data_IF_775750103668
#
_entry.id   IF_775750103668
#
_cell.length_a   1.000
_cell.length_b   1.000
_cell.length_c   1.000
_cell.angle_alpha   90.00
_cell.angle_beta   90.00
_cell.angle_gamma   90.00
#
_symmetry.space_group_name_H-M   'P 1'
#
loop_
_entity.id
_entity.type
_entity.pdbx_description
1 polymer ?
#
# COMPACT_ATOMS: atom_id res chain seq x y z
N UNK A 1 18.51 -16.21 -12.83
CA UNK A 1 17.54 -16.22 -11.17
C UNK A 1 17.54 -14.99 -10.77
N UNK A 2 18.94 -14.45 -10.22
CA UNK A 2 19.17 -13.90 -8.97
C UNK A 2 19.24 -12.31 -9.76
N UNK A 3 19.06 -12.34 -11.01
CA UNK A 3 18.57 -10.78 -11.31
C UNK A 3 17.36 -10.56 -12.14
N UNK A 4 16.45 -11.58 -12.01
CA UNK A 4 15.24 -11.52 -12.62
C UNK A 4 14.20 -11.36 -11.35
N UNK A 5 14.53 -11.27 -10.36
CA UNK A 5 13.74 -10.68 -8.90
C UNK A 5 13.36 -9.69 -9.13
N UNK A 6 14.26 -8.80 -9.21
CA UNK A 6 15.03 -7.35 -8.81
C UNK A 6 14.03 -6.38 -9.41
N UNK A 7 13.35 -6.81 -10.54
CA UNK A 7 12.68 -5.79 -11.52
C UNK A 7 11.38 -6.25 -11.37
N UNK A 8 10.91 -7.01 -10.80
CA UNK A 8 9.50 -7.55 -10.87
C UNK A 8 8.70 -6.88 -9.73
N UNK A 9 9.21 -6.57 -8.75
CA UNK A 9 8.73 -6.23 -7.84
C UNK A 9 8.39 -4.46 -7.38
N UNK A 10 8.41 -3.85 -8.57
CA UNK A 10 8.11 -2.41 -8.80
C UNK A 10 6.67 -2.79 -9.76
N UNK A 11 5.96 -3.66 -10.29
CA UNK A 11 4.67 -3.48 -11.02
C UNK A 11 3.58 -4.27 -10.17
N UNK A 12 3.86 -4.89 -9.03
CA UNK A 12 2.96 -6.14 -8.59
C UNK A 12 1.60 -5.69 -8.03
N UNK A 13 1.35 -4.35 -8.12
CA UNK A 13 -0.06 -3.82 -7.33
C UNK A 13 -0.81 -3.60 -8.51
N UNK A 14 -0.19 -3.33 -9.28
CA UNK A 14 -2.13 -2.87 -10.75
C UNK A 14 -2.23 -4.20 -10.95
N UNK A 15 -1.58 -5.24 -10.98
CA UNK A 15 -2.57 -6.39 -11.27
C UNK A 15 -3.09 -7.00 -10.37
N UNK A 16 -3.02 -7.22 -9.15
CA UNK A 16 -4.29 -7.60 -8.23
C UNK A 16 -5.31 -7.16 -7.79
N UNK A 17 -5.75 -6.32 -8.79
CA UNK A 17 -7.37 -5.77 -8.31
C UNK A 17 -8.37 -7.73 -9.16
N UNK A 18 -8.50 -8.50 -7.64
CA UNK A 18 -9.26 -9.37 -7.11
C UNK A 18 -10.01 -9.97 -8.04
N UNK A 19 -9.65 -11.47 -8.52
CA UNK A 19 -10.57 -12.33 -9.16
C UNK A 19 -12.33 -11.54 -8.36
N UNK A 20 -13.46 -11.29 -8.54
CA UNK A 20 -14.76 -11.12 -8.36
C UNK A 20 -14.85 -12.39 -6.73
N UNK A 21 -14.74 -11.78 -5.97
CA UNK A 21 -14.91 -12.65 -4.51
C UNK A 21 -16.36 -12.87 -4.63
N UNK A 22 -17.32 -14.11 -4.78
CA UNK A 22 -18.72 -13.95 -4.71
C UNK A 22 -19.58 -13.77 -3.72
N UNK A 23 -19.79 -12.73 -3.49
CA UNK A 23 -20.74 -11.80 -2.75
C UNK A 23 -21.47 -12.38 -2.37
N UNK A 24 -22.01 -12.67 -1.32
CA UNK A 24 -23.21 -12.82 -0.38
C UNK A 24 -24.06 -11.54 -0.35
N UNK A 25 -25.32 -11.80 -0.55
CA UNK A 25 -26.00 -10.05 -0.51
C UNK A 25 -26.25 -9.64 0.91
N UNK A 26 -25.70 -8.15 1.04
CA UNK A 26 -25.31 -7.52 2.15
C UNK A 26 -26.53 -7.26 2.70
N UNK A 27 -26.64 -7.88 4.51
CA UNK A 27 -27.53 -6.97 5.33
C UNK A 27 -27.30 -5.54 4.63
N UNK A 28 -27.95 -4.49 5.19
CA UNK A 28 -28.24 -3.12 4.70
C UNK A 28 -26.89 -2.42 5.96
N UNK A 29 -25.93 -2.09 5.18
CA UNK A 29 -24.38 -2.14 5.47
C UNK A 29 -24.82 -0.30 6.23
N UNK A 30 -23.93 -0.26 7.42
CA UNK A 30 -23.85 1.06 7.77
C UNK A 30 -22.73 1.73 6.95
N UNK A 31 -22.99 3.18 7.01
CA UNK A 31 -22.49 4.41 6.18
C UNK A 31 -22.13 4.53 7.31
N UNK A 32 -20.62 5.07 7.12
CA UNK A 32 -19.85 6.02 8.09
C UNK A 32 -20.17 7.45 8.31
N UNK A 33 -20.26 7.89 9.40
CA UNK A 33 -20.83 9.45 9.56
C UNK A 33 -19.36 10.48 8.67
N UNK A 34 -20.23 11.70 7.60
CA UNK A 34 -19.06 12.29 7.15
C UNK A 34 -18.54 12.91 7.85
N UNK A 35 -18.37 12.94 8.70
CA UNK A 35 -16.75 13.72 9.39
C UNK A 35 -15.81 12.67 10.00
N UNK A 36 -15.88 11.30 9.71
CA UNK A 36 -15.06 10.27 9.33
C UNK A 36 -14.22 10.32 8.31
N UNK A 37 -14.56 10.06 7.46
CA UNK A 37 -13.87 10.72 5.84
C UNK A 37 -12.35 10.49 6.11
N UNK A 38 -12.26 11.47 6.41
CA UNK A 38 -10.66 12.22 6.52
C UNK A 38 -9.66 11.08 7.22
N UNK A 39 -10.28 10.56 8.09
CA UNK A 39 -9.30 9.13 8.96
C UNK A 39 -9.50 8.26 8.38
N UNK A 40 -10.41 7.31 6.98
CA UNK A 40 -10.74 6.00 6.85
C UNK A 40 -9.70 5.55 6.31
N UNK A 41 -8.68 6.34 5.97
CA UNK A 41 -7.55 5.80 4.85
C UNK A 41 -6.30 5.36 6.06
N UNK A 42 -6.22 5.98 7.06
CA UNK A 42 -5.63 6.34 8.23
C UNK A 42 -5.87 4.72 9.46
N UNK A 43 -7.38 4.88 9.52
CA UNK A 43 -7.84 3.87 10.25
C UNK A 43 -7.34 2.33 9.69
N UNK A 44 -8.11 2.34 8.44
CA UNK A 44 -7.73 1.03 7.56
C UNK A 44 -6.40 0.32 7.63
N UNK A 45 -5.35 1.22 7.40
CA UNK A 45 -3.76 1.10 7.57
C UNK A 45 -3.54 1.19 8.66
N UNK A 46 -3.55 1.54 9.61
CA UNK A 46 -3.30 1.15 10.99
C UNK A 46 -3.84 -0.17 11.33
N UNK A 47 -4.84 -0.45 10.88
CA UNK A 47 -5.80 -1.88 11.09
C UNK A 47 -6.65 -1.71 12.41
N UNK A 48 -7.50 -0.34 12.44
CA UNK A 48 -8.13 -0.33 13.31
C UNK A 48 -9.71 -0.36 13.06
N UNK A 49 -9.75 -0.87 11.90
CA UNK A 49 -11.16 -1.34 10.95
C UNK A 49 -10.80 -1.96 10.12
N UNK A 50 -11.22 -3.33 10.23
CA UNK A 50 -11.68 -4.43 9.29
C UNK A 50 -12.55 -4.57 8.49
N UNK A 51 -12.69 -4.94 7.15
CA UNK A 51 -13.99 -5.29 6.22
C UNK A 51 -14.86 -5.61 6.60
N UNK A 52 -15.04 -5.75 7.34
CA UNK A 52 -16.66 -6.02 8.25
C UNK A 52 -17.58 -4.71 8.74
N UNK A 53 -16.87 -3.79 8.60
CA UNK A 53 -16.90 -2.65 9.55
C UNK A 53 -18.28 -1.55 9.26
N UNK A 54 -19.04 -2.17 8.10
CA UNK A 54 -19.76 -1.76 7.74
C UNK A 54 -21.56 -2.51 8.40
N UNK A 55 -20.79 -3.40 9.48
CA UNK A 55 -22.30 -3.72 9.96
C UNK A 55 -22.66 -3.45 11.51
N UNK A 56 -21.37 -2.73 11.34
CA UNK A 56 -21.40 -1.98 13.24
C UNK A 56 -20.60 -1.10 13.41
N UNK A 57 -20.46 -0.22 12.58
CA UNK A 57 -19.46 1.23 12.05
C UNK A 57 -20.24 2.49 13.39
N UNK A 58 -21.71 2.69 13.22
CA UNK A 58 -22.47 3.51 13.45
C UNK A 58 -23.09 2.74 15.61
N UNK A 59 -22.72 1.45 15.43
CA UNK A 59 -23.23 1.08 17.03
C UNK A 59 -22.49 1.23 17.46
N UNK A 60 -22.62 0.99 19.21
CA UNK A 60 -21.56 1.30 20.58
C UNK A 60 -20.98 0.29 19.90
N UNK A 61 -19.67 0.64 20.73
CA UNK A 61 -18.30 -0.51 20.97
C UNK A 61 -18.54 -1.66 21.97
N UNK A 62 -17.76 -2.52 21.75
CA UNK A 62 -17.59 -3.34 22.23
C UNK A 62 -16.80 -3.79 23.60
N UNK A 63 -16.51 -3.96 24.68
CA UNK A 63 -15.36 -4.42 25.35
C UNK A 63 -14.40 -4.93 24.50
N UNK A 64 -14.29 -5.99 23.65
CA UNK A 64 -13.31 -6.79 22.28
C UNK A 64 -13.38 -6.00 21.67
N UNK A 65 -13.67 -5.45 20.79
CA UNK A 65 -13.51 -3.97 19.84
C UNK A 65 -12.40 -2.71 20.14
N UNK A 66 -12.84 -2.48 21.70
CA UNK A 66 -11.77 -1.33 22.09
C UNK A 66 -10.87 -2.19 22.90
N UNK A 67 -10.56 -3.04 23.00
CA UNK A 67 -8.95 -4.09 23.89
C UNK A 67 -8.80 -4.16 22.44
N UNK A 68 -9.09 -4.44 21.01
CA UNK A 68 -8.28 -4.97 20.30
C UNK A 68 -7.93 -3.67 19.77
N UNK A 69 -8.58 -2.50 19.58
CA UNK A 69 -8.13 -1.33 19.35
C UNK A 69 -6.86 -0.70 20.02
N UNK A 70 -7.06 -0.67 21.16
CA UNK A 70 -6.13 -0.28 22.42
C UNK A 70 -4.91 -1.19 21.77
N UNK A 71 -4.75 -2.37 22.22
CA UNK A 71 -3.98 -3.50 21.43
C UNK A 71 -3.15 -2.65 20.45
N UNK A 72 -3.78 -2.41 19.61
CA UNK A 72 -3.16 -2.09 18.00
C UNK A 72 -2.26 -0.53 17.87
N UNK A 73 -3.30 0.62 19.02
CA UNK A 73 -2.57 1.70 19.91
C UNK A 73 -1.01 1.17 20.34
N UNK A 74 -1.36 0.42 21.13
CA UNK A 74 0.06 0.06 22.20
C UNK A 74 1.31 -0.31 21.35
N UNK A 75 0.75 -1.46 20.58
CA UNK A 75 1.69 -1.76 19.57
C UNK A 75 2.42 -0.59 18.90
N UNK A 76 1.91 0.18 18.40
CA UNK A 76 1.99 0.99 17.31
C UNK A 76 3.06 2.42 18.00
N UNK A 77 2.81 2.79 19.59
CA UNK A 77 3.55 3.30 19.91
C UNK A 77 4.79 3.10 20.45
N UNK A 78 4.68 1.37 20.98
CA UNK A 78 5.68 0.53 20.99
C UNK A 78 7.04 0.45 19.86
N UNK A 79 6.24 1.15 18.77
CA UNK A 79 7.57 0.84 17.74
C UNK A 79 8.10 2.13 17.84
N UNK A 80 7.78 3.27 18.72
CA UNK A 80 8.69 4.43 18.43
C UNK A 80 9.59 4.46 19.91
N UNK A 81 9.76 3.60 20.29
CA UNK A 81 11.15 3.22 21.45
C UNK A 81 10.78 4.62 22.41
N UNK A 82 9.60 4.87 22.67
CA UNK A 82 9.38 6.06 23.54
C UNK A 82 10.05 6.05 25.39
N UNK A 83 10.81 6.74 26.21
CA UNK A 83 11.14 6.42 27.40
C UNK A 83 10.14 5.84 28.02
N UNK A 84 10.21 5.04 28.75
CA UNK A 84 9.31 4.11 30.09
C UNK A 84 9.00 4.92 31.16
N UNK A 85 7.82 5.41 31.49
CA UNK A 85 7.58 5.57 33.37
C UNK A 85 7.82 4.85 34.23
N UNK A 86 8.13 3.49 34.15
CA UNK A 86 8.10 2.82 35.28
C UNK A 86 6.35 2.00 35.66
N UNK A 87 6.18 1.05 35.45
CA UNK A 87 4.76 0.75 35.58
C UNK A 87 4.49 1.01 36.78
N UNK A 88 3.20 1.43 36.58
CA UNK A 88 2.26 1.24 37.70
C UNK A 88 1.15 0.33 37.29
N UNK A 89 1.53 -1.19 37.70
CA UNK A 89 0.86 -2.18 37.62
C UNK A 89 -0.79 -2.47 37.59
N UNK A 90 -1.25 -1.50 37.11
CA UNK A 90 -2.47 -0.79 36.75
C UNK A 90 -3.47 -1.52 35.69
N UNK A 91 -4.31 -2.88 35.68
CA UNK A 91 -4.82 -3.58 34.47
C UNK A 91 -5.55 -2.43 33.74
N UNK A 92 -5.55 -2.53 32.57
CA UNK A 92 -6.45 -1.70 31.62
C UNK A 92 -7.98 -2.15 32.03
N UNK A 93 -8.17 -0.80 32.39
CA UNK A 93 -9.47 -0.94 32.47
C UNK A 93 -10.42 0.11 31.11
N UNK A 94 -11.85 -1.10 31.10
CA UNK A 94 -12.15 -1.28 29.40
C UNK A 94 -13.82 -1.19 29.82
N UNK A 95 -13.86 0.19 29.45
CA UNK A 95 -15.47 1.11 29.88
C UNK A 95 -15.73 1.37 28.66
N UNK A 96 -16.71 1.41 27.62
CA UNK A 96 -17.14 1.19 26.66
C UNK A 96 -17.81 2.63 26.47
N UNK A 97 -18.18 3.56 27.23
CA UNK A 97 -18.62 5.31 27.58
C UNK A 97 -17.19 5.70 26.59
N UNK A 98 -18.13 7.08 26.38
CA UNK A 98 -16.90 7.83 25.50
C UNK A 98 -15.62 8.01 26.29
N UNK A 99 -15.84 8.31 27.84
CA UNK A 99 -15.01 8.70 29.16
C UNK A 99 -14.40 7.41 29.26
N UNK A 100 -15.03 6.37 29.20
CA UNK A 100 -14.30 5.20 29.57
C UNK A 100 -12.73 4.49 27.86
N UNK A 101 -13.71 4.95 26.89
CA UNK A 101 -12.70 4.84 25.84
C UNK A 101 -11.12 6.00 25.91
N UNK A 102 -11.76 7.16 26.47
CA UNK A 102 -10.61 8.19 26.30
C UNK A 102 -9.69 8.20 27.39
N UNK A 103 -10.35 7.37 28.60
CA UNK A 103 -9.10 6.63 29.50
C UNK A 103 -8.21 5.83 29.15
N UNK A 104 -8.82 4.55 28.50
CA UNK A 104 -8.09 3.65 27.83
C UNK A 104 -6.93 4.03 27.21
N UNK A 105 -6.83 4.66 25.83
CA UNK A 105 -6.69 5.45 25.14
C UNK A 105 -5.25 6.34 25.73
N UNK A 106 -5.62 7.11 27.16
CA UNK A 106 -4.84 7.87 27.95
C UNK A 106 -3.40 6.66 28.38
N UNK A 107 -4.42 5.34 28.95
CA UNK A 107 -3.88 4.85 29.83
C UNK A 107 -2.60 3.84 29.13
N UNK A 108 -3.14 3.78 27.67
CA UNK A 108 -2.18 3.41 27.06
C UNK A 108 -0.65 4.44 26.59
N UNK A 109 -1.05 5.90 26.79
CA UNK A 109 0.44 6.50 26.35
C UNK A 109 0.94 6.80 28.27
N UNK A 110 0.00 6.55 28.84
CA UNK A 110 0.29 6.58 30.39
C UNK A 110 1.71 5.37 30.72
N UNK A 111 2.20 4.65 29.99
CA UNK A 111 3.65 3.61 30.21
C UNK A 111 4.66 4.61 29.50
N UNK A 112 4.63 5.91 28.98
CA UNK A 112 5.67 6.13 28.40
C UNK A 112 5.94 7.65 29.03
N UNK A 113 7.37 8.15 29.16
CA UNK A 113 7.39 9.80 29.25
C UNK A 113 6.80 10.50 28.18
N UNK A 114 5.73 11.27 28.31
CA UNK A 114 5.29 12.05 27.53
C UNK A 114 4.67 13.82 28.14
N UNK A 115 4.86 14.83 27.41
CA UNK A 115 4.97 15.96 27.79
C UNK A 115 3.24 16.09 27.79
N UNK A 116 3.12 16.95 29.08
CA UNK A 116 1.39 17.08 29.23
C UNK A 116 0.42 15.40 29.90
N UNK A 117 1.38 14.20 30.20
CA UNK A 117 0.77 13.40 30.51
C UNK A 117 0.13 13.09 31.91
N UNK A 118 0.97 13.99 32.97
CA UNK A 118 0.57 14.27 33.74
C UNK A 118 -0.60 14.97 34.75
N UNK A 119 -1.06 16.08 33.16
CA UNK A 119 -1.94 16.80 33.35
C UNK A 119 -3.86 16.08 33.40
N UNK A 120 -3.42 15.12 33.27
CA UNK A 120 -4.49 13.89 33.63
C UNK A 120 -5.41 13.50 32.24
N UNK A 121 -6.16 12.84 32.15
CA UNK A 121 -7.30 12.49 30.56
C UNK A 121 -7.28 13.27 29.99
N UNK A 122 -8.00 14.31 30.04
CA UNK A 122 -8.97 15.15 29.23
C UNK A 122 -8.02 16.41 28.77
N UNK A 123 -7.25 16.84 29.96
CA UNK A 123 -6.17 18.00 29.60
C UNK A 123 -4.71 17.27 28.10
N UNK A 124 -4.57 16.34 28.57
CA UNK A 124 -3.18 15.64 27.72
C UNK A 124 -4.53 15.03 26.34
N UNK A 125 -5.75 14.71 26.26
CA UNK A 125 -6.00 14.40 24.84
C UNK A 125 -6.60 15.64 24.05
N UNK A 126 -6.98 16.52 24.92
CA UNK A 126 -7.14 17.74 24.36
C UNK A 126 -6.24 18.27 23.24
N UNK A 127 -4.78 18.93 23.75
CA UNK A 127 -3.80 19.02 23.35
C UNK A 127 -3.22 18.11 22.63
N UNK A 128 -3.48 17.11 22.40
CA UNK A 128 -3.15 16.21 21.24
C UNK A 128 -4.01 16.01 20.18
N UNK A 129 -5.36 16.89 20.29
CA UNK A 129 -6.50 17.13 19.48
C UNK A 129 -7.11 15.99 19.22
N UNK A 130 -6.87 14.95 20.04
CA UNK A 130 -7.44 14.01 20.09
C UNK A 130 -9.46 13.66 20.25
N UNK A 131 -9.66 14.16 20.96
CA UNK A 131 -11.12 15.05 21.70
C UNK A 131 -11.18 16.48 21.48
N UNK A 132 -12.22 16.87 20.60
CA UNK A 132 -12.56 17.85 20.15
C UNK A 132 -14.01 18.54 20.67
N UNK A 133 -14.71 17.40 21.16
CA UNK A 133 -16.16 17.67 22.07
C UNK A 133 -17.51 17.25 20.71
N UNK A 134 -18.39 16.95 20.86
CA UNK A 134 -19.75 16.81 20.14
C UNK A 134 -20.23 17.70 20.13
N UNK A 135 -19.86 19.22 20.45
CA UNK A 135 -21.07 20.36 19.95
C UNK A 135 -19.77 21.39 20.06
N UNK A 136 -20.31 22.53 19.41
CA UNK A 136 -19.97 23.84 19.47
C UNK A 136 -19.50 24.76 20.92
N UNK A 137 -20.03 24.32 22.02
CA UNK A 137 -19.71 24.08 23.43
C UNK A 137 -18.47 23.34 24.17
N UNK A 138 -18.02 22.15 23.39
CA UNK A 138 -16.98 21.37 23.33
C UNK A 138 -17.30 20.92 24.57
N UNK A 139 -18.44 20.10 25.07
CA UNK A 139 -19.03 18.94 25.55
C UNK A 139 -18.63 17.74 25.16
N UNK A 140 -18.17 17.08 25.91
CA UNK A 140 -17.70 15.58 25.77
C UNK A 140 -18.75 14.14 25.67
N UNK A 141 -19.88 14.51 26.38
CA UNK A 141 -20.85 13.28 26.77
C UNK A 141 -20.06 12.37 27.31
N UNK A 142 -19.07 12.37 28.98
CA UNK A 142 -18.64 11.30 28.85
C UNK A 142 -18.75 10.04 29.28
N UNK A 143 -20.04 10.09 29.59
CA UNK A 143 -21.18 8.87 30.26
C UNK A 143 -21.99 8.09 29.29
N UNK A 144 -21.81 8.85 27.96
CA UNK A 144 -22.54 8.27 26.85
C UNK A 144 -21.56 6.89 26.33
N UNK A 145 -22.71 6.34 25.71
CA UNK A 145 -22.26 4.78 25.15
C UNK A 145 -21.07 5.37 23.83
N UNK A 146 -20.01 5.05 23.80
CA UNK A 146 -19.13 5.20 22.51
C UNK A 146 -19.53 4.40 21.30
N UNK A 147 -19.45 4.89 20.19
CA UNK A 147 -19.58 4.31 18.86
C UNK A 147 -18.51 3.91 18.24
N UNK A 148 -18.01 2.66 17.76
CA UNK A 148 -17.29 2.02 17.13
C UNK A 148 -15.96 3.26 16.72
N UNK A 149 -17.21 4.24 15.36
CA UNK A 149 -16.49 4.91 14.82
C UNK A 149 -15.51 6.31 15.42
N UNK A 150 -16.37 6.57 16.87
CA UNK A 150 -15.89 7.34 17.50
C UNK A 150 -14.54 7.12 18.17
N UNK A 151 -14.55 5.66 18.93
CA UNK A 151 -13.46 5.21 19.29
C UNK A 151 -12.53 4.90 18.04
N UNK A 152 -12.52 4.83 17.00
CA UNK A 152 -11.69 4.47 15.86
C UNK A 152 -10.94 5.84 15.70
N UNK A 153 -11.88 7.39 15.50
CA UNK A 153 -10.99 8.30 14.95
C UNK A 153 -10.22 9.07 16.10
N UNK A 154 -10.75 8.44 17.17
CA UNK A 154 -9.69 8.96 18.42
C UNK A 154 -8.28 8.22 18.63
N UNK A 155 -8.47 7.03 18.23
CA UNK A 155 -7.77 6.29 18.65
C UNK A 155 -6.57 6.59 17.16
N UNK A 156 -6.63 6.94 15.74
CA UNK A 156 -6.37 7.21 14.92
C UNK A 156 -5.34 8.63 15.17
N UNK A 157 -6.26 9.38 15.61
CA UNK A 157 -5.70 11.34 16.19
C UNK A 157 -4.77 11.01 16.86
N UNK A 158 -4.64 9.47 18.03
CA UNK A 158 -3.64 9.47 19.08
C UNK A 158 -2.17 8.78 18.90
N UNK A 159 -2.61 8.13 17.41
CA UNK A 159 -1.44 7.68 17.18
C UNK A 159 -0.89 8.87 15.66
N UNK A 160 -1.73 9.03 15.18
CA UNK A 160 -1.07 10.48 14.39
C UNK A 160 -0.30 11.44 15.09
N UNK A 161 -0.81 11.88 16.17
CA UNK A 161 -0.47 13.21 17.37
C UNK A 161 0.33 12.60 18.29
N UNK A 162 1.27 11.49 18.82
CA UNK A 162 1.82 11.08 19.21
C UNK A 162 3.28 10.81 18.41
N UNK A 163 3.07 9.86 17.03
CA UNK A 163 4.10 10.38 15.68
C UNK A 163 4.44 11.35 15.69
N UNK A 164 3.74 12.12 15.50
CA UNK A 164 3.75 13.75 14.90
C UNK A 164 4.91 14.77 16.36
N UNK A 165 4.70 14.17 17.11
CA UNK A 165 5.68 14.70 18.46
C UNK A 165 6.60 14.19 18.37
N UNK A 166 6.93 12.88 17.71
CA UNK A 166 7.89 12.28 17.84
C UNK A 166 8.70 12.74 16.40
N UNK A 167 8.40 13.36 15.65
CA UNK A 167 8.90 13.65 14.70
C UNK A 167 9.61 11.97 13.54
N UNK A 168 8.29 11.47 13.73
CA UNK A 168 8.06 9.29 12.94
C UNK A 168 6.92 9.32 11.85
N UNK A 169 7.34 7.82 11.43
CA UNK A 169 6.81 7.75 10.34
C UNK A 169 7.09 7.83 9.22
N UNK A 170 6.77 6.78 8.32
CA UNK A 170 7.49 6.71 7.02
C UNK A 170 7.21 7.99 6.38
N UNK A 171 8.72 8.06 5.91
CA UNK A 171 8.94 9.60 4.94
C UNK A 171 8.12 9.42 3.53
N UNK A 172 8.66 8.21 2.87
CA UNK A 172 8.70 7.66 1.49
C UNK A 172 9.66 8.67 0.56
N UNK A 173 9.99 8.15 -0.10
CA UNK A 173 11.04 8.78 -1.05
C UNK A 173 10.36 9.97 -1.72
N UNK A 174 10.21 11.19 -1.50
CA UNK A 174 9.27 12.21 -1.28
C UNK A 174 10.20 13.26 -2.25
N UNK A 175 9.57 13.75 -3.36
CA UNK A 175 10.70 15.44 -3.85
C UNK A 175 9.86 16.53 -3.92
N UNK A 176 10.17 17.68 -4.34
CA UNK A 176 9.05 18.65 -4.43
C UNK A 176 9.75 19.47 -5.90
N UNK A 177 9.26 19.75 -6.69
CA UNK A 177 9.16 20.21 -7.73
C UNK A 177 8.59 21.55 -8.10
N UNK A 178 8.87 22.98 -8.35
CA UNK A 178 8.04 24.08 -8.28
C UNK A 178 8.58 24.60 -9.79
N UNK A 179 7.63 25.01 -10.50
CA UNK A 179 8.04 26.42 -11.79
C UNK A 179 6.80 27.20 -11.66
N UNK A 180 7.43 28.74 -11.29
CA UNK A 180 6.06 29.66 -11.01
C UNK A 180 5.63 29.55 -10.03
N UNK A 181 3.77 29.46 -10.24
CA UNK A 181 3.04 29.34 -9.10
C UNK A 181 2.67 27.65 -9.05
N UNK A 182 2.93 26.87 -9.69
CA UNK A 182 3.15 25.47 -10.29
C UNK A 182 3.64 24.52 -8.57
N UNK A 183 3.26 23.70 -7.91
CA UNK A 183 4.31 22.97 -7.22
C UNK A 183 3.75 21.56 -7.75
N UNK A 184 4.90 20.39 -7.96
CA UNK A 184 4.15 18.78 -7.98
C UNK A 184 4.89 18.22 -6.84
N UNK A 185 4.94 17.45 -6.24
CA UNK A 185 5.17 16.46 -4.84
C UNK A 185 5.12 15.07 -6.33
N UNK A 186 6.46 14.59 -5.76
CA UNK A 186 6.17 13.46 -6.58
C UNK A 186 6.52 12.27 -5.42
N UNK A 187 6.00 10.85 -5.29
CA UNK A 187 6.31 9.98 -4.55
C UNK A 187 6.55 8.81 -5.23
N UNK A 188 7.70 7.94 -5.00
CA UNK A 188 8.34 6.80 -5.49
C UNK A 188 7.60 5.73 -4.38
N UNK A 189 6.35 4.82 -4.71
CA UNK A 189 5.58 4.09 -3.82
C UNK A 189 6.42 2.59 -4.01
N UNK A 190 6.16 1.82 -3.26
CA UNK A 190 6.66 0.18 -3.02
C UNK A 190 5.54 -0.33 -2.71
N UNK A 191 4.93 -1.24 -3.65
CA UNK A 191 4.18 -2.41 -4.12
C UNK A 191 4.02 -3.31 -2.95
N UNK A 192 4.17 -3.29 -1.77
CA UNK A 192 4.02 -4.43 -0.84
C UNK A 192 3.36 -4.14 0.44
N UNK A 193 2.23 -4.80 0.78
CA UNK A 193 1.44 -4.97 1.69
C UNK A 193 2.49 -5.07 2.84
N UNK A 194 2.78 -4.08 3.67
CA UNK A 194 3.29 -3.96 5.17
C UNK A 194 2.13 -3.36 5.86
N UNK A 195 2.21 -3.55 7.31
CA UNK A 195 1.64 -3.08 8.15
C UNK A 195 2.52 -2.11 9.06
N UNK A 196 3.97 -2.13 8.60
CA UNK A 196 5.02 -1.29 9.70
C UNK A 196 5.11 -0.34 8.78
N UNK A 197 4.23 -0.07 7.41
CA UNK A 197 4.82 1.14 6.68
C UNK A 197 3.88 2.76 7.10
N UNK A 198 2.89 2.18 8.10
CA UNK A 198 2.04 2.96 8.84
C UNK A 198 2.37 3.41 10.29
N UNK A 199 2.20 4.80 10.53
CA UNK A 199 1.64 5.80 10.02
C UNK A 199 2.84 6.69 8.91
N UNK A 200 2.38 7.37 8.21
CA UNK A 200 2.97 8.04 7.23
C UNK A 200 3.46 9.46 7.57
N UNK A 201 4.82 9.81 7.92
CA UNK A 201 5.53 10.75 8.59
C UNK A 201 4.34 12.42 7.67
N UNK A 202 4.74 13.50 8.70
CA UNK A 202 3.70 14.54 9.09
C UNK A 202 4.03 15.59 7.22
N UNK A 203 4.93 15.31 6.82
CA UNK A 203 5.41 16.15 5.55
C UNK A 203 4.78 15.17 4.50
N UNK A 204 5.11 13.59 4.48
CA UNK A 204 3.88 13.31 3.21
C UNK A 204 2.30 13.23 3.15
N UNK A 205 2.18 13.44 4.44
CA UNK A 205 0.81 13.27 4.81
C UNK A 205 0.18 14.93 4.22
N UNK A 206 1.00 16.09 4.42
CA UNK A 206 1.31 17.51 4.35
C UNK A 206 0.89 17.59 2.77
N UNK A 207 2.02 16.87 1.95
CA UNK A 207 2.06 17.26 0.91
C UNK A 207 1.03 16.53 0.06
N UNK A 208 0.57 15.35 0.77
CA UNK A 208 -0.69 14.81 -0.04
C UNK A 208 -1.78 15.36 0.27
N UNK A 209 -2.09 16.29 1.32
CA UNK A 209 -3.66 17.24 1.76
C UNK A 209 -3.30 18.68 1.18
N UNK A 210 -2.01 19.29 0.40
CA UNK A 210 -1.94 20.13 0.00
C UNK A 210 -2.40 20.20 -1.15
N UNK A 211 -2.26 18.93 -2.19
CA UNK A 211 -2.88 18.33 -3.85
C UNK A 211 -3.83 19.13 -4.10
N UNK A 212 -4.45 19.81 -5.23
CA UNK A 212 -5.58 19.72 -6.11
C UNK A 212 -5.90 18.19 -6.47
N UNK A 213 -4.53 17.73 -7.05
CA UNK A 213 -4.84 16.66 -8.15
C UNK A 213 -4.05 15.06 -7.44
N UNK A 214 -4.74 14.24 -7.31
CA UNK A 214 -3.57 13.60 -6.91
C UNK A 214 -3.54 12.20 -8.40
N UNK A 215 -2.29 12.18 -8.93
CA UNK A 215 -2.04 11.20 -9.81
C UNK A 215 -1.28 9.88 -9.74
N UNK A 216 -1.50 9.18 -10.60
CA UNK A 216 -1.26 7.61 -10.11
C UNK A 216 -0.62 7.05 -11.45
N UNK A 217 -0.31 5.99 -11.66
CA UNK A 217 0.36 5.15 -12.84
C UNK A 217 -1.35 4.64 -13.49
N UNK A 218 -2.04 4.55 -12.44
CA UNK A 218 -3.42 3.88 -13.32
C UNK A 218 -4.71 5.19 -12.35
N UNK A 219 -5.42 4.92 -12.78
CA UNK A 219 -7.24 5.46 -12.42
C UNK A 219 -7.62 4.21 -11.75
N UNK A 220 -7.79 3.95 -10.18
CA UNK A 220 -8.23 3.11 -9.46
C UNK A 220 -9.58 3.34 -9.40
N UNK A 221 -10.07 4.12 -9.65
CA UNK A 221 -11.54 4.40 -9.90
C UNK A 221 -12.38 4.44 -11.57
N UNK A 222 -11.76 3.94 -12.87
CA UNK A 222 -12.05 4.14 -13.63
C UNK A 222 -12.67 2.49 -13.87
N UNK A 223 -13.79 2.53 -13.73
CA UNK A 223 -14.67 1.11 -13.96
C UNK A 223 -14.11 1.00 -15.51
N UNK A 224 -14.61 1.71 -16.71
CA UNK A 224 -14.16 1.24 -17.60
C UNK A 224 -12.71 0.48 -18.18
N UNK A 225 -12.01 0.91 -17.59
CA UNK A 225 -10.46 0.44 -17.44
C UNK A 225 -10.41 -0.63 -16.58
N UNK A 226 -11.14 -0.49 -15.42
CA UNK A 226 -10.97 -2.04 -15.05
C UNK A 226 -11.48 -3.24 -16.00
N UNK A 227 -12.56 -3.37 -16.51
CA UNK A 227 -13.20 -4.14 -16.97
C UNK A 227 -12.79 -4.39 -18.66
N UNK A 228 -11.97 -3.56 -19.22
CA UNK A 228 -10.78 -3.83 -19.94
C UNK A 228 -9.85 -4.71 -19.54
N UNK A 229 -9.30 -3.71 -18.40
CA UNK A 229 -8.08 -4.97 -18.14
C UNK A 229 -8.55 -6.83 -17.72
N UNK A 230 -9.40 -6.82 -17.22
CA UNK A 230 -10.19 -7.99 -17.03
C UNK A 230 -10.57 -8.87 -18.20
N UNK A 231 -11.28 -7.90 -19.14
CA UNK A 231 -10.96 -8.48 -20.48
C UNK A 231 -9.77 -9.10 -21.33
N UNK A 232 -8.49 -8.33 -20.86
CA UNK A 232 -7.18 -8.47 -22.15
C UNK A 232 -6.65 -9.66 -21.35
N UNK A 233 -6.78 -9.94 -19.93
CA UNK A 233 -6.36 -11.23 -19.78
C UNK A 233 -6.44 -12.58 -20.07
N UNK A 234 -7.64 -12.30 -20.82
CA UNK A 234 -8.26 -14.02 -21.08
C UNK A 234 -8.29 -13.98 -22.69
N UNK A 235 -8.22 -15.32 -23.30
CA UNK A 235 -8.17 -15.04 -24.72
C UNK A 235 -9.35 -14.73 -25.67
N UNK A 236 -9.77 -14.38 -26.18
CA UNK A 236 -10.70 -13.87 -26.71
C UNK A 236 -11.14 -14.63 -28.57
N UNK A 237 -10.17 -14.91 -29.20
CA UNK A 237 -9.71 -15.05 -30.74
C UNK A 237 -10.57 -16.85 -30.68
N UNK A 238 -10.65 -17.67 -29.32
CA UNK A 238 -11.08 -18.70 -29.16
C UNK A 238 -10.33 -19.67 -29.01
N UNK A 239 -9.07 -19.86 -28.95
CA UNK A 239 -7.69 -20.62 -28.06
C UNK A 239 -8.16 -20.27 -26.74
N UNK A 240 -7.09 -21.43 -25.83
CA UNK A 240 -7.25 -21.70 -25.18
C UNK A 240 -5.38 -21.77 -24.39
N UNK A 241 -5.74 -21.60 -23.03
CA UNK A 241 -4.22 -21.56 -22.24
C UNK A 241 -3.31 -22.94 -23.23
N UNK A 242 -4.19 -24.02 -23.29
CA UNK A 242 -3.82 -25.17 -24.21
C UNK A 242 -2.75 -25.21 -25.50
N UNK A 243 -2.99 -24.08 -26.38
CA UNK A 243 -2.83 -23.84 -27.66
C UNK A 243 -1.46 -22.73 -27.34
N UNK A 244 -1.32 -22.42 -26.18
CA UNK A 244 -0.20 -21.07 -26.07
C UNK A 244 0.88 -21.77 -25.09
N UNK A 245 0.88 -22.94 -24.37
CA UNK A 245 1.85 -23.06 -23.37
C UNK A 245 2.00 -24.92 -23.69
N UNK A 246 3.24 -25.39 -23.03
CA UNK A 246 3.19 -26.91 -23.22
C UNK A 246 2.47 -27.64 -22.81
N UNK A 247 2.27 -29.16 -22.80
CA UNK A 247 1.03 -30.17 -21.99
C UNK A 247 1.41 -30.49 -20.80
N UNK A 248 2.83 -30.12 -19.99
CA UNK A 248 3.77 -30.68 -19.14
C UNK A 248 3.02 -29.35 -18.20
N UNK A 249 3.57 -28.11 -18.80
CA UNK A 249 3.09 -26.92 -17.94
C UNK A 249 1.58 -26.69 -17.35
N UNK A 250 1.25 -26.66 -18.47
CA UNK A 250 -0.56 -26.57 -18.77
C UNK A 250 -1.13 -27.58 -17.41
N UNK A 251 -1.24 -29.11 -17.47
CA UNK A 251 -1.02 -30.10 -16.45
C UNK A 251 -0.61 -29.42 -14.60
N UNK A 252 0.63 -28.84 -14.77
CA UNK A 252 0.86 -28.11 -13.12
C UNK A 252 0.43 -26.97 -12.92
N UNK A 253 0.37 -25.86 -14.08
CA UNK A 253 -0.79 -24.83 -13.74
C UNK A 253 -2.32 -24.85 -13.32
N UNK A 254 -2.89 -25.66 -14.21
CA UNK A 254 -4.29 -26.39 -13.76
C UNK A 254 -4.11 -26.90 -12.26
N UNK A 255 -3.33 -28.07 -11.82
CA UNK A 255 -3.08 -28.20 -10.29
C UNK A 255 -2.94 -27.11 -9.26
N UNK A 256 -2.01 -26.12 -9.53
CA UNK A 256 -1.52 -25.33 -8.87
C UNK A 256 -3.16 -23.78 -8.26
N UNK A 257 -3.68 -23.91 -9.22
CA UNK A 257 -4.97 -23.19 -9.58
C UNK A 257 -6.03 -23.81 -8.97
N UNK A 258 -6.28 -25.30 -9.37
CA UNK A 258 -7.06 -26.23 -8.77
C UNK A 258 -7.18 -26.33 -6.87
N UNK A 259 -5.47 -26.22 -6.92
CA UNK A 259 -5.73 -25.93 -5.50
C UNK A 259 -5.90 -24.72 -4.58
N UNK A 260 -6.06 -23.66 -5.44
CA UNK A 260 -6.22 -22.14 -5.36
C UNK A 260 -8.32 -22.35 -5.45
N UNK A 261 -8.64 -22.90 -5.88
CA UNK A 261 -10.38 -23.07 -6.14
C UNK A 261 -11.08 -22.99 -7.12
N UNK A 262 -9.81 -22.79 -8.60
CA UNK A 262 -10.17 -22.46 -9.88
C UNK A 262 -10.36 -23.71 -10.70
N UNK A 263 -11.03 -24.13 -11.40
CA UNK A 263 -11.59 -24.98 -11.85
C UNK A 263 -11.09 -24.81 -13.33
N UNK A 264 -10.32 -25.99 -14.42
CA UNK A 264 -9.52 -26.01 -15.63
C UNK A 264 -10.48 -25.38 -16.26
N UNK A 265 -11.93 -25.29 -16.58
CA UNK A 265 -12.07 -24.43 -17.36
C UNK A 265 -11.68 -22.88 -17.57
N UNK A 266 -11.79 -22.23 -16.00
CA UNK A 266 -11.38 -20.80 -16.14
C UNK A 266 -10.01 -20.74 -16.27
N UNK A 267 -9.53 -21.27 -15.20
CA UNK A 267 -7.47 -21.28 -15.87
C UNK A 267 -7.59 -21.21 -17.45
N UNK A 268 -8.31 -22.35 -18.28
CA UNK A 268 -7.75 -22.60 -19.51
C UNK A 268 -8.06 -20.99 -20.27
N UNK A 269 -9.35 -20.04 -19.79
CA UNK A 269 -9.42 -18.73 -20.42
C UNK A 269 -8.12 -17.66 -20.37
N UNK A 270 -7.19 -18.11 -18.96
CA UNK A 270 -6.47 -16.67 -19.07
C UNK A 270 -5.21 -17.20 -19.63
N UNK A 271 -4.84 -16.11 -20.15
CA UNK A 271 -3.29 -15.79 -20.67
C UNK A 271 -2.18 -16.36 -19.57
N UNK A 272 -1.12 -16.93 -20.19
CA UNK A 272 -0.05 -17.24 -19.28
C UNK A 272 0.65 -15.95 -18.38
N UNK A 273 0.47 -14.85 -18.49
CA UNK A 273 1.64 -13.95 -18.10
C UNK A 273 -0.04 -13.55 -17.15
N UNK A 274 -1.04 -13.47 -17.03
CA UNK A 274 -2.04 -13.05 -16.08
C UNK A 274 -2.30 -14.02 -15.08
N UNK A 275 -2.09 -15.14 -15.02
CA UNK A 275 -2.03 -16.41 -14.00
C UNK A 275 -0.60 -15.98 -13.61
N UNK A 276 0.93 -15.88 -14.38
CA UNK A 276 2.14 -15.65 -13.45
C UNK A 276 2.30 -14.31 -12.52
N UNK A 277 1.18 -13.21 -12.81
CA UNK A 277 1.10 -11.95 -12.36
C UNK A 277 0.26 -12.84 -11.19
N UNK A 278 -1.12 -13.26 -11.38
CA UNK A 278 -1.92 -13.48 -9.86
C UNK A 278 -1.15 -14.82 -9.02
N UNK A 279 -0.36 -15.69 -9.25
CA UNK A 279 0.86 -16.42 -8.51
C UNK A 279 2.08 -15.30 -7.65
N UNK A 280 2.59 -14.31 -8.40
CA UNK A 280 3.31 -13.35 -7.64
C UNK A 280 2.67 -12.72 -6.76
N UNK A 281 1.62 -11.89 -7.36
CA UNK A 281 0.60 -11.41 -6.12
C UNK A 281 0.48 -12.30 -4.98
N UNK A 282 0.22 -13.57 -4.96
CA UNK A 282 0.05 -14.69 -4.17
C UNK A 282 0.94 -15.09 -2.84
N UNK A 283 2.19 -14.71 -3.91
CA UNK A 283 3.73 -15.21 -3.17
C UNK A 283 3.88 -13.59 -2.65
N UNK A 284 3.42 -12.86 -2.20
CA UNK A 284 4.21 -11.65 -2.67
C UNK A 284 3.27 -11.05 -0.71
N UNK A 285 2.15 -11.42 -0.55
CA UNK A 285 1.29 -11.20 0.69
C UNK A 285 1.74 -11.90 1.64
N UNK A 286 1.72 -11.14 2.87
CA UNK A 286 2.69 -10.91 4.29
C UNK A 286 1.32 -12.02 4.99
N UNK A 287 1.48 -13.09 5.03
CA UNK A 287 0.79 -13.82 6.01
C UNK A 287 0.41 -13.86 7.25
N UNK A 288 1.36 -13.15 8.11
CA UNK A 288 1.48 -12.77 9.31
C UNK A 288 1.06 -11.54 9.99
N UNK A 289 0.61 -10.78 9.27
CA UNK A 289 0.06 -9.63 9.36
C UNK A 289 -1.93 -9.62 9.80
N UNK A 290 -2.40 -9.60 11.07
CA UNK A 290 -3.78 -9.41 11.60
C UNK A 290 -4.16 -8.12 10.79
N UNK A 291 -4.90 -8.07 9.68
CA UNK A 291 -5.79 -7.34 9.03
C UNK A 291 -5.18 -7.05 7.77
N UNK A 292 -5.85 -6.97 6.98
CA UNK A 292 -5.31 -6.28 5.26
C UNK A 292 -4.65 -5.60 5.30
N UNK A 293 -3.02 -5.43 5.18
CA UNK A 293 -2.34 -4.22 4.87
C UNK A 293 -2.74 -3.68 3.70
N UNK A 294 -2.94 -2.10 3.84
CA UNK A 294 -3.23 -1.26 2.71
C UNK A 294 -2.04 -1.12 2.04
N UNK A 295 -1.92 -1.51 0.88
CA UNK A 295 -1.08 -0.92 -0.44
C UNK A 295 -1.01 0.50 -0.55
N UNK A 296 0.18 1.16 -0.29
CA UNK A 296 0.94 2.26 -0.25
C UNK A 296 -0.02 3.03 -1.49
N UNK A 297 -0.27 2.95 -2.69
CA UNK A 297 -1.21 3.30 -3.73
C UNK A 297 -2.69 3.54 -3.19
N UNK A 298 -3.13 2.31 -3.11
CA UNK A 298 -4.31 2.42 -2.84
C UNK A 298 -4.60 2.80 -1.45
N UNK A 299 -3.75 2.99 -0.41
CA UNK A 299 -4.32 4.33 0.54
C UNK A 299 -4.45 5.83 0.11
N UNK A 300 -2.84 6.15 -0.45
CA UNK A 300 -3.46 7.95 -1.44
C UNK A 300 -4.35 7.77 -2.13
N UNK A 301 -4.73 6.82 -2.88
CA UNK A 301 -5.98 6.75 -3.69
C UNK A 301 -7.08 7.13 -2.12
N UNK A 302 -8.00 6.13 -1.71
CA UNK A 302 -8.58 6.15 -0.68
C UNK A 302 -8.19 7.62 0.25
N UNK A 303 -7.49 7.97 0.35
CA UNK A 303 -7.33 9.40 1.21
C UNK A 303 -7.80 10.72 0.30
N UNK A 304 -7.26 10.69 -1.48
CA UNK A 304 -7.50 11.64 -2.34
C UNK A 304 -9.33 11.60 -2.75
N UNK A 305 -9.44 10.58 -2.48
CA UNK A 305 -10.82 9.94 -2.79
C UNK A 305 -11.97 10.47 -1.43
N UNK A 306 -11.80 10.50 -0.44
CA UNK A 306 -12.20 10.78 1.00
C UNK A 306 -12.07 12.10 0.67
N UNK A 307 -10.90 13.11 0.64
CA UNK A 307 -10.91 14.50 0.59
C UNK A 307 -11.83 15.01 -0.81
N UNK A 308 -12.27 14.64 -1.69
CA UNK A 308 -12.64 14.87 -2.71
C UNK A 308 -12.07 15.71 -3.63
N UNK A 309 -10.75 14.67 -3.25
CA UNK A 309 -9.64 15.51 -4.75
C UNK A 309 -9.69 14.75 -5.39
N UNK A 310 -9.22 15.75 -6.89
CA UNK A 310 -9.50 14.99 -8.17
C UNK A 310 -8.10 13.96 -8.38
N UNK A 311 -8.59 13.07 -9.09
CA UNK A 311 -7.97 11.24 -9.64
C UNK A 311 -7.57 11.84 -11.06
N UNK A 312 -6.27 11.58 -11.17
CA UNK A 312 -5.76 11.62 -12.95
C UNK A 312 -4.58 10.39 -13.24
N UNK A 313 -4.83 9.94 -14.12
CA UNK A 313 -3.60 8.97 -14.21
C UNK A 313 -2.87 9.12 -15.52
N UNK A 314 -1.16 9.04 -15.09
CA UNK A 314 -0.32 8.76 -16.49
C UNK A 314 -0.58 7.95 -17.53
N UNK A 315 -0.80 6.54 -17.13
CA UNK A 315 -1.14 5.12 -18.08
C UNK A 315 -2.37 4.93 -18.02
N UNK A 316 -2.89 4.23 -19.13
CA UNK A 316 -4.20 3.48 -19.27
C UNK A 316 -3.97 1.95 -18.82
N UNK A 317 -5.11 1.33 -18.34
CA UNK A 317 -4.49 -0.44 -18.32
C UNK A 317 -4.49 -1.07 -19.36
N UNK A 318 -5.17 -0.70 -20.64
CA UNK A 318 -4.56 -1.02 -21.86
C UNK A 318 -3.26 -0.91 -22.31
N UNK A 319 -2.19 0.11 -21.79
CA UNK A 319 -1.29 0.74 -22.35
C UNK A 319 -0.70 -0.82 -20.83
N UNK A 320 -0.73 -0.98 -19.91
CA UNK A 320 0.17 -1.63 -18.67
C UNK A 320 -0.64 -3.35 -19.10
N UNK A 321 -1.17 -3.36 -19.25
CA UNK A 321 -1.61 -4.88 -20.09
C UNK A 321 -0.93 -5.09 -21.44
N UNK A 322 -0.77 -4.17 -22.26
CA UNK A 322 0.28 -4.33 -23.02
C UNK A 322 1.25 -4.70 -23.19
N UNK A 323 2.15 -4.34 -21.59
CA UNK A 323 3.64 -4.33 -21.26
C UNK A 323 4.07 -6.37 -21.04
N UNK A 324 2.49 -6.84 -20.84
CA UNK A 324 2.78 -8.32 -20.72
C UNK A 324 2.76 -8.77 -21.92
N UNK A 325 0.98 -8.29 -22.54
CA UNK A 325 0.12 -9.41 -23.36
C UNK A 325 1.29 -9.29 -25.20
N UNK A 326 2.42 -7.90 -24.83
CA UNK A 326 3.36 -7.87 -26.31
C UNK A 326 4.97 -8.95 -26.17
N UNK A 327 4.72 -9.50 -24.94
CA UNK A 327 5.83 -10.86 -24.60
C UNK A 327 6.17 -11.61 -25.58
N UNK A 328 7.31 -12.01 -25.86
CA UNK A 328 7.46 -13.11 -26.94
C UNK A 328 6.74 -14.43 -26.38
N UNK A 329 6.31 -15.31 -26.97
CA UNK A 329 5.03 -16.21 -26.41
C UNK A 329 6.20 -17.42 -25.82
N UNK A 330 7.74 -17.08 -25.93
CA UNK A 330 8.42 -18.62 -25.24
C UNK A 330 9.22 -17.57 -23.73
N UNK A 331 8.76 -16.40 -23.51
CA UNK A 331 9.03 -15.19 -22.32
C UNK A 331 7.55 -15.60 -21.63
N UNK A 332 6.50 -15.39 -22.29
CA UNK A 332 5.51 -15.83 -21.27
C UNK A 332 5.11 -17.11 -20.64
N UNK A 333 5.92 -18.09 -21.17
CA UNK A 333 5.64 -19.71 -21.22
C UNK A 333 6.36 -19.52 -19.67
N UNK A 334 7.58 -19.26 -19.89
CA UNK A 334 9.15 -19.32 -19.23
C UNK A 334 8.66 -18.25 -17.96
N UNK A 335 7.97 -17.15 -17.92
CA UNK A 335 7.95 -16.43 -16.76
C UNK A 335 6.79 -17.45 -15.73
N UNK A 336 5.39 -17.81 -16.66
CA UNK A 336 4.30 -18.65 -16.11
C UNK A 336 4.86 -20.00 -15.71
N UNK A 337 5.93 -20.92 -15.77
CA UNK A 337 6.63 -22.03 -15.43
C UNK A 337 7.30 -21.65 -14.42
N UNK A 338 7.87 -20.12 -14.17
CA UNK A 338 8.49 -19.71 -12.75
C UNK A 338 7.88 -19.50 -11.56
N UNK A 339 6.84 -19.32 -11.53
CA UNK A 339 5.85 -19.14 -10.60
C UNK A 339 4.88 -20.41 -10.25
N UNK A 340 4.40 -21.07 -11.36
CA UNK A 340 3.82 -22.59 -11.27
C UNK A 340 5.15 -23.63 -10.55
N UNK A 341 6.28 -23.35 -10.90
CA UNK A 341 7.35 -24.24 -10.18
C UNK A 341 7.48 -23.76 -8.63
N UNK A 342 7.43 -22.63 -8.70
CA UNK A 342 7.66 -21.74 -7.17
C UNK A 342 6.49 -22.48 -6.05
N UNK A 343 5.15 -22.27 -6.54
CA UNK A 343 4.20 -23.08 -5.44
C UNK A 343 4.05 -24.62 -5.58
N UNK A 344 5.07 -24.96 -6.87
CA UNK A 344 4.51 -26.90 -6.45
C UNK A 344 5.76 -26.73 -5.49
N UNK A 345 7.03 -26.53 -4.83
CA UNK A 345 8.08 -26.59 -4.73
C UNK A 345 8.22 -27.78 -3.53
N UNK A 346 6.98 -27.36 -2.55
CA UNK A 346 6.52 -28.14 -1.30
C UNK A 346 5.96 -29.20 -1.74
N UNK A 347 5.23 -29.64 -2.76
CA UNK A 347 4.29 -30.68 -3.03
C UNK A 347 5.11 -32.10 -3.74
N UNK A 348 5.15 -31.21 -4.83
CA UNK A 348 5.59 -32.53 -6.10
C UNK A 348 7.00 -32.57 -6.76
N UNK A 349 7.63 -31.53 -6.52
CA UNK A 349 8.80 -31.21 -6.79
C UNK A 349 10.20 -32.09 -5.92
N UNK A 350 10.86 -33.55 -6.90
CA UNK A 350 11.44 -33.84 -5.80
C UNK A 350 13.15 -33.14 -6.59
N UNK A 351 13.68 -32.45 -5.47
CA UNK A 351 14.37 -31.58 -5.06
C UNK A 351 15.70 -32.36 -4.38
N UNK A 352 16.75 -32.06 -4.91
CA UNK A 352 18.04 -32.91 -3.97
C UNK A 352 18.21 -31.88 -3.03
N UNK A 353 18.64 -32.21 -1.77
CA UNK A 353 19.08 -31.65 -0.49
C UNK A 353 19.65 -29.83 -1.16
N UNK A 354 20.54 -30.24 -2.27
CA UNK A 354 21.43 -29.03 -2.53
C UNK A 354 20.56 -28.25 -2.98
N UNK A 355 19.56 -28.30 -4.08
CA UNK A 355 18.63 -27.76 -4.35
C UNK A 355 17.80 -26.61 -3.72
N UNK A 356 17.47 -27.24 -2.64
CA UNK A 356 16.69 -27.35 -1.46
C UNK A 356 16.93 -25.82 -0.98
N UNK A 357 18.28 -26.36 -0.31
CA UNK A 357 19.31 -24.85 0.02
C UNK A 357 19.79 -23.99 -0.73
N UNK A 358 19.97 -24.08 -1.60
CA UNK A 358 19.99 -23.03 -2.68
C UNK A 358 18.74 -21.91 -2.90
N UNK A 359 17.66 -22.75 -3.13
CA UNK A 359 16.27 -22.07 -3.18
C UNK A 359 16.43 -20.85 -1.76
N UNK A 360 16.03 -21.51 -0.68
CA UNK A 360 16.09 -21.29 0.30
C UNK A 360 17.11 -20.08 0.89
N UNK A 361 18.16 -20.01 0.44
CA UNK A 361 19.09 -19.21 0.32
C UNK A 361 19.16 -17.93 -0.18
N UNK A 362 18.66 -18.43 -1.75
CA UNK A 362 17.85 -17.32 -3.20
C UNK A 362 16.60 -16.32 -1.82
N UNK A 363 15.99 -17.37 -1.57
CA UNK A 363 14.58 -17.25 -1.27
C UNK A 363 14.99 -16.08 0.07
N UNK A 364 15.43 -16.30 1.49
CA UNK A 364 16.27 -15.62 2.26
C UNK A 364 16.87 -14.25 1.88
N UNK A 365 17.96 -13.96 0.83
CA UNK A 365 18.40 -12.98 0.24
C UNK A 365 17.47 -12.29 -0.33
N UNK A 366 16.00 -12.62 -1.08
CA UNK A 366 15.50 -11.95 -1.62
C UNK A 366 14.37 -10.98 -0.48
N UNK A 367 14.02 -11.96 0.44
CA UNK A 367 13.70 -11.26 1.65
C UNK A 367 14.19 -9.84 2.42
N UNK A 368 15.62 -10.27 2.36
CA UNK A 368 16.70 -9.71 2.98
C UNK A 368 16.96 -7.96 2.17
N UNK A 369 16.64 -8.11 0.48
CA UNK A 369 16.55 -7.07 -0.14
C UNK A 369 15.59 -6.22 0.08
N UNK A 370 14.53 -6.93 0.00
CA UNK A 370 12.79 -6.43 0.16
C UNK A 370 12.87 -5.10 1.62
N UNK A 371 13.43 -6.14 2.59
CA UNK A 371 13.06 -5.33 3.91
C UNK A 371 14.25 -4.34 3.93
N UNK A 372 15.52 -4.22 3.28
CA UNK A 372 16.43 -3.04 3.19
C UNK A 372 15.80 -2.04 2.49
N UNK A 373 15.03 -2.47 1.35
CA UNK A 373 14.16 -1.47 0.45
C UNK A 373 13.16 -0.86 1.00
N UNK A 374 12.57 -1.40 1.96
CA UNK A 374 11.76 -1.16 2.74
C UNK A 374 11.67 -0.12 3.67
N UNK A 375 13.18 -0.59 3.95
CA UNK A 375 13.72 0.64 5.34
C UNK A 375 14.22 1.70 4.90
N UNK A 376 14.89 1.36 3.81
CA UNK A 376 15.25 3.02 2.96
C UNK A 376 14.32 3.78 2.35
N UNK A 377 13.23 2.81 2.46
CA UNK A 377 11.56 3.66 2.24
C UNK A 377 11.36 4.34 2.94
N UNK A 378 10.96 3.95 4.18
CA UNK A 378 10.68 4.14 5.35
C UNK A 378 11.42 5.56 5.67
N UNK A 379 12.40 5.53 5.48
CA UNK A 379 13.68 6.40 5.83
C UNK A 379 13.64 7.88 5.12
N UNK A 380 13.16 7.64 3.93
CA UNK A 380 13.17 8.69 2.93
C UNK A 380 14.45 8.66 2.24
N UNK A 381 15.28 7.66 2.56
CA UNK A 381 16.83 8.01 1.82
C UNK A 381 16.42 7.21 0.61
N UNK A 382 16.52 8.32 -0.49
CA UNK A 382 16.61 7.83 -1.70
C UNK A 382 17.86 7.33 -2.56
N UNK A 383 18.93 7.53 -2.17
CA UNK A 383 20.41 7.55 -2.01
C UNK A 383 20.61 6.00 -1.62
N UNK A 384 19.86 5.45 -0.61
CA UNK A 384 20.58 4.07 -0.11
C UNK A 384 19.33 2.96 -1.30
N UNK A 385 17.99 3.50 -1.27
CA UNK A 385 16.90 2.57 -1.92
C UNK A 385 17.77 2.72 -3.48
N UNK A 386 18.16 3.51 -3.99
CA UNK A 386 19.33 3.40 -5.49
C UNK A 386 19.92 2.38 -5.42
N UNK A 387 21.09 2.60 -4.32
CA UNK A 387 22.46 1.43 -4.19
C UNK A 387 21.18 -0.08 -4.35
N UNK A 388 20.95 -0.60 -3.81
CA UNK A 388 19.71 -1.70 -2.75
C UNK A 388 19.07 -2.14 -4.71
N UNK A 389 18.20 -0.86 -5.32
CA UNK A 389 17.48 -1.62 -6.18
C UNK A 389 18.26 -1.71 -7.27
N UNK A 390 19.20 -0.89 -7.52
CA UNK A 390 20.25 -1.13 -8.66
C UNK A 390 19.70 -1.10 -9.98
N UNK A 391 18.74 0.17 -10.15
CA UNK A 391 17.96 0.05 -11.74
C UNK A 391 19.21 0.25 -12.82
N UNK A 392 20.62 0.16 -12.73
CA UNK A 392 21.37 0.55 -13.82
C UNK A 392 21.75 -0.90 -14.42
N UNK A 393 21.72 -1.91 -13.49
CA UNK A 393 21.66 -3.48 -14.12
C UNK A 393 20.62 -3.84 -14.34
N UNK A 394 19.46 -3.29 -14.25
CA UNK A 394 17.90 -3.69 -14.47
C UNK A 394 17.89 -3.19 -15.86
N UNK A 395 18.01 -2.38 -16.27
CA UNK A 395 17.91 -1.25 -17.74
C UNK A 395 19.50 -2.24 -18.70
N UNK A 396 20.00 -2.73 -17.83
CA UNK A 396 21.58 -3.39 -19.12
C UNK A 396 20.90 -4.83 -19.19
N UNK A 397 19.98 -4.97 -18.52
CA UNK A 397 19.56 -6.71 -18.94
C UNK A 397 19.23 -6.59 -20.13
N UNK A 398 19.04 -7.89 -20.64
CA UNK A 398 18.24 -8.44 -22.08
C UNK A 398 17.32 -8.95 -22.17
N UNK A 399 16.80 -8.65 -20.53
CA UNK A 399 15.38 -9.06 -20.40
C UNK A 399 14.17 -8.47 -20.97
N UNK A 400 13.19 -9.43 -21.54
CA UNK A 400 12.09 -8.57 -22.45
C UNK A 400 11.12 -7.76 -21.42
N UNK A 401 10.74 -8.00 -20.25
CA UNK A 401 9.90 -7.56 -19.39
C UNK A 401 10.89 -6.15 -18.84
N UNK A 402 11.92 -6.27 -18.36
CA UNK A 402 12.44 -5.41 -17.91
C UNK A 402 12.80 -3.79 -18.41
N UNK A 403 12.87 -4.51 -19.79
CA UNK A 403 13.20 -2.97 -20.75
C UNK A 403 11.29 -2.36 -21.13
N UNK A 404 10.71 -3.29 -21.26
CA UNK A 404 9.01 -2.40 -21.54
C UNK A 404 9.18 -1.97 -19.90
N UNK A 405 9.33 -1.91 -18.52
CA UNK A 405 9.29 -1.25 -17.50
C UNK A 405 9.59 -0.07 -16.87
N UNK A 406 10.82 -0.02 -18.05
CA UNK A 406 11.20 1.18 -17.79
C UNK A 406 11.76 1.98 -18.93
N UNK A 407 12.41 1.62 -19.92
CA UNK A 407 12.82 2.60 -20.93
C UNK A 407 11.89 2.81 -21.79
N UNK A 408 10.28 2.25 -22.32
CA UNK A 408 8.99 2.66 -22.74
C UNK A 408 8.52 3.57 -22.19
N UNK A 409 8.40 4.12 -20.37
CA UNK A 409 7.31 4.08 -19.82
C UNK A 409 8.26 5.42 -18.65
N UNK A 410 9.11 5.25 -18.50
CA UNK A 410 10.19 6.59 -17.47
C UNK A 410 10.29 7.76 -18.96
N UNK A 411 10.14 7.86 -19.95
CA UNK A 411 9.94 8.98 -20.73
C UNK A 411 8.93 9.73 -20.58
N UNK A 412 7.69 9.39 -21.10
CA UNK A 412 6.61 8.99 -21.33
C UNK A 412 6.01 9.97 -19.45
N UNK A 413 6.71 9.27 -18.53
CA UNK A 413 6.16 10.08 -17.53
C UNK A 413 7.26 11.64 -16.93
N UNK A 414 8.02 11.19 -17.67
CA UNK A 414 9.16 12.55 -17.38
C UNK A 414 8.60 13.61 -17.91
N UNK A 415 7.85 13.44 -19.46
CA UNK A 415 7.06 14.34 -20.17
C UNK A 415 5.67 15.13 -19.71
N UNK A 416 5.21 14.29 -18.84
CA UNK A 416 3.44 13.94 -18.14
C UNK A 416 4.14 15.03 -16.85
N UNK A 417 4.73 14.86 -15.98
CA UNK A 417 5.28 15.62 -14.53
C UNK A 417 6.08 16.77 -15.28
N UNK A 418 6.44 17.27 -16.47
CA UNK A 418 6.96 18.61 -17.31
C UNK A 418 5.64 19.21 -17.30
N UNK A 419 4.78 18.60 -18.18
CA UNK A 419 3.35 18.96 -18.68
C UNK A 419 2.74 19.61 -17.24
N UNK A 420 2.44 19.44 -16.01
CA UNK A 420 2.04 19.52 -14.88
C UNK A 420 2.53 20.65 -14.53
N UNK A 421 4.21 20.69 -14.61
CA UNK A 421 4.62 22.25 -14.13
C UNK A 421 4.68 23.16 -15.16
N UNK A 422 3.90 23.23 -16.13
CA UNK A 422 3.49 24.22 -16.91
C UNK A 422 2.75 24.50 -17.27
N UNK A 423 1.43 24.44 -16.71
CA UNK A 423 0.47 24.19 -16.63
C UNK A 423 -0.18 25.68 -16.17
N UNK A 424 -1.13 26.43 -17.12
CA UNK A 424 -1.55 28.02 -16.41
C UNK A 424 -2.14 27.92 -15.21
N UNK A 425 -1.72 28.49 -14.20
CA UNK A 425 -2.64 29.57 -12.69
C UNK A 425 -1.69 28.41 -11.40
N UNK A 426 -2.23 28.56 -10.41
CA UNK A 426 -1.65 28.24 -9.72
C UNK A 426 -2.17 27.03 -8.84
N UNK A 427 -1.44 25.62 -9.34
CA UNK A 427 -2.06 24.67 -9.42
C UNK A 427 -0.69 23.56 -8.12
N UNK A 428 -1.18 22.69 -7.65
CA UNK A 428 -0.43 21.81 -6.40
C UNK A 428 -1.06 20.36 -6.87
N UNK A 429 -0.05 19.29 -7.41
CA UNK A 429 -0.07 18.26 -8.38
C UNK A 429 0.40 17.21 -7.08
N UNK A 430 0.08 15.77 -6.79
CA UNK A 430 0.95 14.85 -6.13
C UNK A 430 0.89 13.64 -7.20
N UNK A 431 1.99 13.44 -7.45
CA UNK A 431 2.38 12.37 -8.29
C UNK A 431 2.81 10.86 -7.30
N UNK A 432 2.02 10.23 -7.89
CA UNK A 432 2.50 8.86 -6.70
C UNK A 432 2.96 7.76 -8.01
N UNK A 433 4.13 7.01 -8.01
CA UNK A 433 4.35 5.84 -8.97
C UNK A 433 5.26 5.09 -8.30
N UNK A 434 5.42 3.84 -9.11
CA UNK A 434 6.61 3.33 -8.41
C UNK A 434 8.08 3.99 -8.52
N UNK A 435 8.27 3.44 -7.10
CA UNK A 435 10.02 3.81 -6.75
C UNK A 435 10.99 3.96 -7.59
N UNK A 436 11.10 2.64 -8.67
CA UNK A 436 11.65 2.32 -9.50
C UNK A 436 11.76 3.41 -10.88
N UNK A 437 10.59 4.28 -11.28
CA UNK A 437 10.02 5.45 -12.11
C UNK A 437 10.88 6.75 -11.11
N UNK A 438 11.14 6.52 -10.18
CA UNK A 438 11.47 7.72 -9.65
C UNK A 438 12.75 8.16 -9.78
N UNK A 439 13.64 7.08 -9.04
CA UNK A 439 15.14 7.05 -9.10
C UNK A 439 16.21 6.69 -9.99
N UNK A 440 17.45 7.19 -10.31
CA UNK A 440 18.14 7.08 -11.67
C UNK A 440 19.11 5.92 -11.88
N UNK A 441 19.35 4.97 -13.49
CA UNK A 441 19.15 6.20 -14.25
C UNK A 441 17.98 6.61 -14.92
N UNK A 442 17.73 7.35 -15.33
CA UNK A 442 16.79 7.82 -16.53
C UNK A 442 15.36 7.63 -15.53
N UNK A 443 15.46 8.28 -14.25
CA UNK A 443 13.83 8.36 -14.04
C UNK A 443 13.49 9.46 -13.93
N UNK A 444 12.02 9.59 -13.32
CA UNK A 444 11.77 11.28 -13.11
C UNK A 444 12.46 12.29 -12.88
N UNK A 445 13.02 12.13 -11.29
CA UNK A 445 13.74 13.13 -10.72
C UNK A 445 14.79 13.48 -11.25
N UNK A 446 15.77 12.71 -12.35
CA UNK A 446 16.88 13.16 -12.68
C UNK A 446 16.27 13.23 -14.22
N UNK A 447 15.45 13.01 -14.93
CA UNK A 447 14.60 13.57 -16.00
C UNK A 447 14.28 15.14 -15.70
N UNK A 448 13.34 15.24 -14.80
CA UNK A 448 13.46 16.96 -14.62
C UNK A 448 14.30 17.39 -14.15
N UNK A 449 15.30 17.77 -13.65
CA UNK A 449 16.70 17.93 -13.71
C UNK A 449 17.53 18.34 -14.73
N UNK A 450 17.25 17.32 -15.54
CA UNK A 450 18.11 17.30 -16.69
C UNK A 450 17.22 18.58 -17.52
N UNK A 451 16.27 18.55 -17.91
CA UNK A 451 15.09 19.65 -18.12
C UNK A 451 15.18 21.12 -17.43
N UNK A 452 15.82 21.27 -16.41
CA UNK A 452 16.25 22.88 -15.52
C UNK A 452 15.74 22.65 -14.15
N UNK A 453 14.81 21.93 -14.17
CA UNK A 453 13.71 21.97 -12.94
C UNK A 453 14.41 21.59 -11.33
N UNK A 454 14.52 22.47 -10.41
CA UNK A 454 15.08 22.44 -9.28
C UNK A 454 14.02 21.21 -8.59
N UNK A 455 14.65 19.92 -7.92
CA UNK A 455 13.97 19.17 -7.45
C UNK A 455 14.54 18.82 -6.17
N UNK A 456 13.86 19.11 -5.00
CA UNK A 456 14.34 18.95 -3.88
C UNK A 456 13.51 17.95 -2.97
N UNK A 457 14.19 17.13 -2.24
CA UNK A 457 14.34 15.82 -1.66
C UNK A 457 13.76 17.03 -0.62
N UNK A 458 12.18 15.79 0.16
CA UNK A 458 11.76 16.65 1.21
C UNK A 458 12.42 15.17 2.92
#
# INVERSE_FOLDING_TARGET
MKKMLSAILALALVLCLGMPALAAEPEAAQEPAPWTYEYLADTYALGLMDDGYGKYIQSPITQDQLTAMTDIVSDKLALLGLPQRGADDDALVIDTTRGGVMNALYQVCADYQMEGIDEGVIPFLRELGVVKGVNEAGDLDLEQPCTYQEAMVMSVRLVLAVYDRADAGSQGLLWKVTNGENTLYLLGTVHVDRSNVYPFHKSLRAALASAQTVIFELDFNDQEGLAEFAAMQTYSDGTTLKDHISPELYASTVQVFADLGMSEEAVAAYKPWALANSLMSLATQDETTTGAPMAIDLYLNSAAVNAGKQIDAVETYAFQCSIFDTLSPEYQEAYLAGYVNLALIDDTLEMTEEQKKELQEAMEYQEKQMDAMMETWKAGDAAAFEEIFDKAAVLESTDELNSRLFTDRDPNMIEYAAKLLEREGENTFFLAVGAGHMVDPGGIVGGLRALGYTVEEL
#
